data_IF_997413503170
#
_entry.id   IF_997413503170
#
_cell.length_a   1.000
_cell.length_b   1.000
_cell.length_c   1.000
_cell.angle_alpha   90.00
_cell.angle_beta   90.00
_cell.angle_gamma   90.00
#
_symmetry.space_group_name_H-M   'P 1'
#
loop_
_entity.id
_entity.type
_entity.pdbx_description
1 polymer ?
#
# COMPACT_ATOMS: atom_id res chain seq x y z
N UNK A 1 -8.24 -7.64 -2.75
CA UNK A 1 -6.83 -6.79 -1.92
C UNK A 1 -7.43 -6.23 -0.84
N UNK A 2 -7.77 -6.23 0.60
CA UNK A 2 -7.86 -5.29 1.64
C UNK A 2 -6.11 -5.17 2.19
N UNK A 3 -6.23 -3.71 2.00
CA UNK A 3 -5.51 -2.78 3.13
C UNK A 3 -6.15 -2.46 4.23
N UNK A 4 -5.59 -2.75 5.03
CA UNK A 4 -5.75 -2.44 6.64
C UNK A 4 -4.97 -1.64 7.18
N UNK A 5 -5.78 -0.45 7.98
CA UNK A 5 -4.42 0.52 8.95
C UNK A 5 -5.04 0.27 10.36
N UNK A 6 -4.17 0.48 11.25
CA UNK A 6 -4.04 0.45 12.12
C UNK A 6 -4.44 1.25 12.54
N UNK A 7 -5.20 1.60 13.45
CA UNK A 7 -5.28 3.03 14.38
C UNK A 7 -5.09 2.54 16.36
N UNK A 8 -3.96 3.49 16.37
CA UNK A 8 -3.42 3.57 18.20
C UNK A 8 -4.60 3.94 18.65
N UNK A 9 -4.32 3.81 20.35
CA UNK A 9 -4.91 3.98 21.23
C UNK A 9 -4.90 5.76 21.29
N UNK A 10 -4.07 6.08 21.04
CA UNK A 10 -3.74 7.51 21.58
C UNK A 10 -4.69 8.19 19.96
N UNK A 11 -4.66 7.50 18.88
CA UNK A 11 -5.54 8.39 17.61
C UNK A 11 -7.12 8.35 17.49
N UNK A 12 -7.27 7.14 18.12
CA UNK A 12 -9.32 7.10 17.48
C UNK A 12 -9.86 8.48 18.51
N UNK A 13 -9.36 9.76 19.64
CA UNK A 13 -9.72 10.98 19.97
C UNK A 13 -9.46 11.68 18.90
N UNK A 14 -8.89 11.69 18.06
CA UNK A 14 -8.25 12.88 17.02
C UNK A 14 -8.68 12.57 15.73
N UNK A 15 -9.10 11.74 15.14
CA UNK A 15 -9.46 11.31 13.77
C UNK A 15 -8.39 11.29 12.63
N UNK A 16 -7.13 11.14 13.65
CA UNK A 16 -5.78 10.38 12.56
C UNK A 16 -5.73 9.63 12.24
N UNK A 17 -5.41 9.48 11.15
CA UNK A 17 -5.06 8.17 10.11
C UNK A 17 -3.53 7.99 10.74
N UNK A 18 -3.68 6.54 11.24
CA UNK A 18 -2.29 6.07 11.49
C UNK A 18 -2.53 5.02 10.19
N UNK A 19 -1.58 5.73 9.16
CA UNK A 19 -0.73 4.73 8.42
C UNK A 19 0.39 3.74 8.97
N UNK A 20 0.01 2.09 9.00
CA UNK A 20 1.06 1.22 9.40
C UNK A 20 2.40 1.71 9.41
N UNK A 21 3.34 2.44 10.11
CA UNK A 21 4.52 2.92 10.16
C UNK A 21 5.27 1.61 10.48
N UNK A 22 6.48 1.16 10.06
CA UNK A 22 7.12 0.75 10.33
C UNK A 22 7.63 1.46 11.07
N UNK A 23 7.89 1.16 12.48
CA UNK A 23 8.96 2.33 13.35
C UNK A 23 10.38 2.36 12.69
N UNK A 24 10.90 3.16 12.91
CA UNK A 24 12.17 3.76 12.79
C UNK A 24 11.89 4.85 11.57
N UNK A 25 12.08 5.99 11.61
CA UNK A 25 12.39 6.86 10.66
C UNK A 25 12.02 8.48 11.38
N UNK A 26 13.08 9.05 11.67
CA UNK A 26 13.05 10.60 12.52
C UNK A 26 11.73 11.01 11.69
N UNK A 27 10.92 11.54 12.42
CA UNK A 27 9.51 12.49 12.01
C UNK A 27 10.68 13.60 11.48
N UNK A 28 10.70 13.99 9.93
CA UNK A 28 10.71 14.99 9.26
C UNK A 28 10.14 16.07 10.07
N UNK A 29 10.50 16.95 11.00
CA UNK A 29 9.91 17.72 11.77
C UNK A 29 8.89 19.22 10.59
N UNK A 30 7.74 19.01 11.17
CA UNK A 30 7.11 20.18 10.80
C UNK A 30 6.17 19.63 9.62
N UNK A 31 5.98 19.18 8.65
CA UNK A 31 5.45 18.63 7.48
C UNK A 31 5.11 17.74 6.95
N UNK A 32 4.40 16.89 7.95
CA UNK A 32 3.85 15.48 7.37
C UNK A 32 2.53 15.42 7.39
N UNK A 33 1.85 15.76 5.78
CA UNK A 33 0.77 15.87 5.72
C UNK A 33 -0.22 14.59 5.72
N UNK A 34 -0.87 14.27 6.52
CA UNK A 34 -1.87 13.75 7.27
C UNK A 34 -2.49 12.76 6.06
N UNK A 35 -2.09 11.49 6.34
CA UNK A 35 -3.05 10.47 5.31
C UNK A 35 -2.01 10.50 3.82
N UNK A 36 -1.09 10.60 3.67
CA UNK A 36 -0.12 10.32 2.43
C UNK A 36 0.62 9.19 3.05
N UNK A 37 0.34 7.82 2.14
CA UNK A 37 1.26 6.26 2.79
C UNK A 37 2.58 6.47 2.29
N UNK A 38 2.96 6.62 2.82
CA UNK A 38 5.09 6.60 3.23
C UNK A 38 5.46 5.34 2.89
N UNK A 39 5.08 4.11 3.01
CA UNK A 39 5.15 2.66 3.49
C UNK A 39 3.87 1.85 3.40
N UNK A 40 4.53 0.58 2.71
CA UNK A 40 3.09 -0.67 2.76
C UNK A 40 3.34 -2.00 3.09
N UNK A 41 3.02 -2.47 4.17
CA UNK A 41 4.47 -3.89 4.45
C UNK A 41 2.65 -5.24 4.30
N UNK A 42 3.31 -6.04 3.18
CA UNK A 42 2.81 -7.23 3.04
C UNK A 42 3.50 -8.49 3.53
N UNK A 43 2.82 -9.53 4.38
CA UNK A 43 1.50 -9.53 5.17
C UNK A 43 1.59 -8.75 6.30
N UNK A 44 0.42 -8.22 6.67
CA UNK A 44 0.00 -6.97 7.86
C UNK A 44 0.81 -7.72 9.16
N UNK A 45 0.96 -7.08 9.85
CA UNK A 45 1.74 -7.47 11.32
C UNK A 45 0.76 -7.20 12.38
N UNK A 46 -0.77 -6.85 11.85
CA UNK A 46 -1.59 -7.18 13.13
C UNK A 46 -1.94 -8.77 12.97
N UNK A 47 -2.78 -9.06 14.25
CA UNK A 47 -3.31 -10.54 14.42
C UNK A 47 -3.94 -10.98 13.33
N UNK A 48 -4.50 -12.39 13.77
CA UNK A 48 -5.71 -12.74 12.94
C UNK A 48 -6.78 -12.35 13.13
N UNK A 49 -7.28 -12.12 14.04
CA UNK A 49 -8.98 -11.40 14.48
C UNK A 49 -8.76 -9.88 14.33
N UNK A 50 -7.73 -9.07 13.91
CA UNK A 50 -8.14 -7.93 13.19
C UNK A 50 -8.43 -8.09 11.61
N UNK A 51 -7.32 -8.68 11.27
CA UNK A 51 -7.36 -8.99 9.85
C UNK A 51 -8.75 -9.51 9.64
N UNK A 52 -9.34 -10.77 10.52
CA UNK A 52 -10.40 -10.98 9.61
C UNK A 52 -11.45 -10.06 10.02
N UNK A 53 -11.61 -9.42 11.09
CA UNK A 53 -12.42 -7.78 11.39
C UNK A 53 -12.06 -7.38 10.04
N UNK A 54 -11.17 -6.90 9.65
CA UNK A 54 -11.13 -5.77 8.15
C UNK A 54 -11.34 -6.48 6.98
N UNK A 55 -11.43 -7.71 6.87
CA UNK A 55 -11.46 -8.44 5.68
C UNK A 55 -13.18 -8.64 5.58
N UNK A 56 -13.70 -8.99 6.62
CA UNK A 56 -15.38 -8.97 6.90
C UNK A 56 -15.93 -7.52 6.26
N UNK A 57 -15.52 -6.01 6.73
CA UNK A 57 -16.20 -5.15 6.56
C UNK A 57 -15.80 -5.15 5.08
N UNK A 58 -14.61 -4.92 4.80
CA UNK A 58 -14.56 -5.15 3.52
C UNK A 58 -14.87 -5.74 2.44
N UNK A 59 -15.36 -6.85 2.23
CA UNK A 59 -15.98 -8.10 1.74
C UNK A 59 -17.92 -7.57 2.17
N UNK A 60 -18.21 -7.02 2.93
CA UNK A 60 -19.64 -6.50 3.28
C UNK A 60 -19.78 -5.01 2.54
N UNK A 61 -18.72 -4.22 2.43
CA UNK A 61 -18.59 -3.09 1.71
C UNK A 61 -19.17 -3.18 0.42
N UNK A 62 -18.17 -3.91 -0.38
CA UNK A 62 -17.86 -4.60 -1.86
C UNK A 62 -19.57 -5.27 -2.20
N UNK A 63 -19.83 -5.82 -1.57
CA UNK A 63 -21.31 -6.40 -1.60
C UNK A 63 -22.67 -5.56 -1.81
N UNK A 64 -22.07 -4.94 -0.84
CA UNK A 64 -23.24 -3.62 -0.68
C UNK A 64 -23.41 -2.50 -2.02
N UNK A 65 -22.37 -2.42 -2.41
CA UNK A 65 -22.00 -1.58 -3.63
C UNK A 65 -22.32 -2.51 -4.93
N UNK A 66 -22.89 -3.88 -4.57
CA UNK A 66 -23.36 -4.84 -6.24
C UNK A 66 -21.73 -5.79 -6.62
N UNK A 67 -20.15 -5.31 -5.99
CA UNK A 67 -19.23 -5.69 -6.31
C UNK A 67 -19.41 -7.20 -6.22
N UNK A 68 -19.81 -8.04 -7.22
CA UNK A 68 -19.94 -9.70 -6.76
C UNK A 68 -18.27 -10.20 -7.86
N UNK A 69 -17.96 -10.00 -8.62
CA UNK A 69 -17.16 -10.20 -9.04
C UNK A 69 -15.78 -9.27 -9.80
N UNK A 70 -14.93 -9.62 -9.71
CA UNK A 70 -13.61 -8.58 -10.53
C UNK A 70 -12.65 -8.19 -9.29
N UNK A 71 -11.75 -7.32 -9.32
CA UNK A 71 -10.73 -6.77 -8.68
C UNK A 71 -11.47 -5.39 -7.40
N UNK A 72 -11.58 -5.47 -6.22
CA UNK A 72 -11.95 -5.05 -5.36
C UNK A 72 -10.29 -4.20 -4.31
N UNK A 73 -10.74 -3.10 -4.45
CA UNK A 73 -9.44 -2.42 -3.13
C UNK A 73 -10.58 -1.51 -2.33
N UNK A 74 -10.07 -1.91 -1.03
CA UNK A 74 -10.33 -1.59 0.36
C UNK A 74 -9.97 -0.93 1.23
N UNK A 75 -10.23 0.42 2.19
CA UNK A 75 -9.07 1.00 3.12
C UNK A 75 -10.08 0.41 4.18
N UNK A 76 -9.76 0.14 5.31
CA UNK A 76 -10.29 0.00 6.77
C UNK A 76 -9.22 0.25 7.40
N UNK A 77 -10.08 0.78 8.66
CA UNK A 77 -9.04 1.16 9.54
C UNK A 77 -9.84 0.18 11.18
N UNK A 78 -8.89 -0.35 11.61
CA UNK A 78 -9.10 -1.78 12.52
C UNK A 78 -8.51 -1.33 13.95
N UNK A 79 -9.48 -1.47 14.83
CA UNK A 79 -8.97 -1.68 16.18
C UNK A 79 -9.63 -2.80 16.88
N UNK A 80 -9.54 -2.61 18.27
CA UNK A 80 -9.75 -4.15 18.98
C UNK A 80 -11.52 -4.08 19.46
N UNK A 81 -11.87 -2.35 19.49
CA UNK A 81 -13.22 -2.41 19.54
C UNK A 81 -14.13 -2.73 17.80
N UNK A 82 -13.63 -1.96 16.71
CA UNK A 82 -14.45 -1.84 15.60
C UNK A 82 -13.47 -1.73 14.76
N UNK A 83 -14.12 -2.26 13.25
CA UNK A 83 -13.71 -2.03 12.16
C UNK A 83 -14.84 -0.72 11.25
N UNK A 84 -13.76 0.06 10.70
CA UNK A 84 -14.27 0.74 9.74
C UNK A 84 -13.90 1.61 8.76
N UNK A 85 -15.27 0.82 7.37
CA UNK A 85 -14.38 1.37 6.14
C UNK A 85 -14.55 2.50 5.79
N UNK A 86 -13.12 2.98 5.03
CA UNK A 86 -13.20 4.57 4.58
C UNK A 86 -13.51 4.39 3.14
N UNK A 87 -13.28 3.89 2.19
CA UNK A 87 -12.58 3.83 0.81
C UNK A 87 -13.11 1.94 0.32
N UNK A 88 -13.77 1.94 -0.90
CA UNK A 88 -13.78 0.63 -1.40
C UNK A 88 -14.03 1.60 -3.05
N UNK A 89 -13.16 1.01 -4.02
CA UNK A 89 -12.90 1.25 -5.15
C UNK A 89 -12.62 -0.11 -6.17
N UNK A 90 -13.81 -0.49 -7.02
CA UNK A 90 -13.85 -1.48 -7.85
C UNK A 90 -12.52 -2.04 -9.43
N UNK A 91 -11.29 -1.73 -8.69
CA UNK A 91 -10.19 -1.84 -9.47
C UNK A 91 -9.03 -2.26 -8.52
N UNK A 92 -7.82 -2.56 -8.50
CA UNK A 92 -6.58 -2.54 -7.95
C UNK A 92 -6.15 -1.67 -7.15
N UNK A 93 -5.50 -2.00 -6.14
CA UNK A 93 -5.17 -0.62 -4.97
C UNK A 93 -3.75 0.03 -5.95
N UNK A 94 -3.83 1.00 -5.51
CA UNK A 94 -2.60 2.00 -6.28
C UNK A 94 -1.48 1.76 -5.30
N UNK A 95 0.07 2.82 -5.71
CA UNK A 95 1.08 2.20 -4.69
C UNK A 95 2.01 1.28 -4.84
N UNK A 96 1.86 0.13 -5.84
CA UNK A 96 2.17 -1.17 -5.80
C UNK A 96 2.10 -1.93 -4.94
N UNK A 97 0.38 -2.09 -4.39
CA UNK A 97 0.04 -3.18 -3.63
C UNK A 97 0.07 -4.28 -4.11
N UNK A 98 -0.16 -4.82 -6.13
CA UNK A 98 -0.32 -5.44 -6.79
C UNK A 98 1.05 -6.31 -6.75
N UNK A 99 2.69 -5.60 -6.93
CA UNK A 99 3.39 -5.78 -7.24
C UNK A 99 3.96 -6.52 -5.54
N UNK A 100 3.71 -5.60 -4.48
CA UNK A 100 3.95 -6.24 -2.88
C UNK A 100 3.06 -7.57 -2.76
N UNK A 101 1.87 -7.60 -3.24
CA UNK A 101 1.21 -8.74 -3.45
C UNK A 101 1.83 -9.86 -4.22
N UNK A 102 2.25 -9.87 -5.38
CA UNK A 102 3.00 -10.96 -5.79
C UNK A 102 4.43 -11.52 -5.24
N UNK A 103 5.27 -10.23 -4.96
CA UNK A 103 6.58 -10.19 -4.04
C UNK A 103 6.26 -11.41 -2.68
N UNK A 104 5.00 -10.87 -1.82
CA UNK A 104 4.85 -11.34 -0.81
C UNK A 104 4.52 -12.79 -0.68
N UNK A 105 3.46 -13.39 -1.89
CA UNK A 105 2.86 -14.70 -1.97
C UNK A 105 2.96 -15.00 -3.43
N UNK A 106 3.30 -14.46 -4.09
CA UNK A 106 3.16 -15.34 -5.67
C UNK A 106 2.14 -15.24 -6.75
N UNK A 107 1.31 -14.53 -6.03
CA UNK A 107 -0.20 -14.18 -6.17
C UNK A 107 -0.26 -12.97 -7.50
N UNK A 108 -0.20 -12.65 -9.02
CA UNK A 108 0.11 -11.74 -9.65
C UNK A 108 -1.91 -11.16 -10.03
N UNK A 109 -1.65 -10.42 -9.41
CA UNK A 109 -3.17 -10.02 -9.59
C UNK A 109 -3.38 -8.86 -10.78
N UNK A 110 -2.49 -8.56 -11.43
CA UNK A 110 -2.86 -7.80 -12.83
C UNK A 110 -3.14 -8.74 -13.92
N UNK A 111 -2.35 -10.05 -13.84
CA UNK A 111 -2.48 -11.66 -15.09
C UNK A 111 -4.10 -11.68 -14.78
N UNK A 112 -4.70 -11.41 -12.73
CA UNK A 112 -5.72 -12.33 -13.23
C UNK A 112 -6.79 -11.00 -13.08
N UNK A 113 -6.77 -9.80 -12.87
CA UNK A 113 -7.87 -8.68 -13.56
C UNK A 113 -8.05 -9.13 -14.79
N UNK A 114 -6.72 -9.30 -15.57
CA UNK A 114 -6.76 -9.24 -17.15
C UNK A 114 -7.45 -10.74 -18.04
N UNK A 115 -7.43 -11.79 -16.91
CA UNK A 115 -8.33 -12.58 -16.96
C UNK A 115 -10.16 -12.82 -17.02
N UNK A 116 -9.72 -12.31 -15.98
CA UNK A 116 -11.13 -11.26 -15.53
C UNK A 116 -11.98 -10.73 -16.96
N UNK A 117 -11.41 -9.86 -17.60
CA UNK A 117 -11.79 -8.86 -18.34
C UNK A 117 -11.75 -9.61 -19.93
N UNK A 118 -10.77 -10.53 -19.69
CA UNK A 118 -10.52 -11.25 -21.15
C UNK A 118 -11.49 -12.95 -21.09
N UNK A 119 -12.03 -13.15 -19.87
CA UNK A 119 -12.69 -14.37 -19.83
C UNK A 119 -12.06 -15.40 -20.06
N UNK A 120 -10.45 -15.10 -19.26
CA UNK A 120 -9.30 -16.33 -20.08
C UNK A 120 -9.27 -17.12 -18.18
N UNK A 121 -9.87 -17.85 -18.69
CA UNK A 121 -9.56 -18.63 -16.97
C UNK A 121 -8.23 -19.31 -16.42
N UNK A 122 -7.30 -19.42 -17.30
CA UNK A 122 -5.56 -19.88 -17.16
C UNK A 122 -4.97 -18.25 -16.48
N UNK A 123 -5.27 -17.24 -17.24
CA UNK A 123 -4.82 -16.25 -16.62
C UNK A 123 -5.52 -15.87 -14.87
N UNK A 124 -6.99 -15.75 -14.72
CA UNK A 124 -7.33 -16.06 -13.42
C UNK A 124 -7.21 -16.12 -12.53
N UNK A 125 -6.43 -17.75 -12.88
CA UNK A 125 -5.58 -18.52 -11.86
C UNK A 125 -4.37 -18.29 -11.81
N UNK A 126 -3.61 -17.37 -12.42
CA UNK A 126 -2.38 -17.05 -12.94
C UNK A 126 -1.47 -16.94 -11.52
N UNK A 127 0.14 -16.87 -10.97
CA UNK A 127 0.19 -17.26 -10.22
C UNK A 127 -0.01 -18.17 -8.61
N UNK A 128 1.33 -19.02 -8.87
CA UNK A 128 1.04 -20.04 -7.76
C UNK A 128 1.28 -19.06 -6.59
N UNK A 129 -0.08 -19.52 -5.55
CA UNK A 129 0.41 -18.94 -4.25
C UNK A 129 1.63 -19.62 -3.37
N UNK A 130 2.48 -19.04 -2.89
CA UNK A 130 3.54 -19.81 -2.26
C UNK A 130 3.41 -19.09 -0.88
N UNK A 131 4.57 -19.68 0.22
CA UNK A 131 4.38 -19.57 1.43
C UNK A 131 4.99 -17.94 1.77
N UNK A 132 3.69 -17.40 2.45
CA UNK A 132 3.74 -15.21 2.78
C UNK A 132 5.68 -15.12 2.74
N UNK A 133 6.23 -14.43 2.60
CA UNK A 133 7.68 -13.51 2.71
C UNK A 133 6.97 -12.52 2.56
N UNK A 134 7.80 -11.12 3.81
CA UNK A 134 7.94 -10.61 4.29
C UNK A 134 7.79 -9.40 3.07
N UNK A 135 7.32 -8.63 2.02
CA UNK A 135 7.46 -7.56 1.44
C UNK A 135 7.06 -6.18 1.86
N UNK A 136 8.08 -5.14 1.53
CA UNK A 136 7.90 -3.51 1.64
C UNK A 136 8.00 -2.70 0.69
N UNK A 137 6.80 -1.88 0.45
CA UNK A 137 7.32 -1.09 -0.65
C UNK A 137 7.55 0.66 0.36
N UNK A 138 8.30 1.18 -0.40
CA UNK A 138 8.89 2.42 0.99
C UNK A 138 8.88 3.44 -0.38
N UNK A 139 7.86 4.93 -0.03
CA UNK A 139 8.31 5.76 -0.58
C UNK A 139 8.89 7.07 0.02
N UNK A 140 9.96 7.58 -0.92
CA UNK A 140 11.14 8.61 -0.80
C UNK A 140 10.24 9.96 -0.57
N UNK A 141 10.07 11.05 0.62
CA UNK A 141 9.52 11.59 0.97
C UNK A 141 10.85 12.97 0.80
N UNK A 142 11.38 13.67 -0.30
CA UNK A 142 12.30 14.73 0.54
C UNK A 142 11.81 15.29 0.38
N UNK A 143 12.48 16.46 1.25
CA UNK A 143 12.69 17.68 1.42
C UNK A 143 11.95 18.80 0.26
N UNK A 144 11.03 19.99 0.45
CA UNK A 144 10.79 20.76 -1.06
C UNK A 144 11.89 21.54 -1.37
N UNK A 145 12.29 21.65 -2.48
CA UNK A 145 13.49 22.61 -3.00
C UNK A 145 14.00 22.16 -4.41
N UNK A 146 14.94 22.75 -5.13
CA UNK A 146 15.41 21.88 -6.38
C UNK A 146 16.30 20.94 -5.87
N UNK A 147 15.97 20.03 -7.11
CA UNK A 147 16.65 18.64 -6.67
C UNK A 147 18.15 18.87 -7.28
N UNK A 148 18.83 18.98 -6.31
CA UNK A 148 20.25 19.17 -7.04
C UNK A 148 20.84 17.44 -7.38
N UNK A 149 20.71 16.79 -6.89
CA UNK A 149 21.20 15.53 -7.48
C UNK A 149 20.58 14.57 -6.31
N UNK A 150 20.40 13.01 -7.31
CA UNK A 150 20.32 11.57 -6.89
C UNK A 150 21.27 10.90 -6.84
N UNK A 151 21.68 10.44 -5.45
CA UNK A 151 23.36 9.71 -5.79
C UNK A 151 23.03 8.19 -5.02
N UNK A 152 23.60 7.21 -5.73
CA UNK A 152 23.98 6.51 -5.15
C UNK A 152 22.54 5.32 -5.45
N UNK A 153 22.31 5.52 -7.05
CA UNK A 153 20.77 4.35 -7.32
C UNK A 153 21.35 3.12 -7.37
N UNK A 154 22.87 3.02 -8.18
CA UNK A 154 23.40 1.50 -8.51
C UNK A 154 23.44 0.73 -7.12
N UNK A 155 24.31 1.47 -5.85
CA UNK A 155 24.05 1.28 -4.80
C UNK A 155 22.95 0.73 -4.11
N UNK A 156 22.14 1.56 -4.07
CA UNK A 156 20.65 0.86 -3.67
C UNK A 156 20.07 -0.35 -4.35
N UNK A 157 20.02 -0.35 -5.82
CA UNK A 157 19.66 -1.53 -6.57
C UNK A 157 20.36 -2.91 -5.76
N UNK A 158 21.76 -3.17 -5.49
CA UNK A 158 22.77 -3.75 -5.29
C UNK A 158 22.55 -4.36 -3.82
N UNK A 159 21.62 -3.40 -3.17
CA UNK A 159 21.15 -4.38 -1.49
C UNK A 159 20.23 -4.73 -1.72
N UNK A 160 21.14 -6.46 -0.63
CA UNK A 160 20.12 -7.72 -0.98
C UNK A 160 18.59 -7.37 -1.01
N UNK A 161 17.51 -7.91 -1.31
CA UNK A 161 16.58 -7.43 -1.01
C UNK A 161 15.67 -6.75 -1.24
N UNK A 162 16.00 -5.58 -2.07
CA UNK A 162 15.87 -4.74 -3.42
C UNK A 162 15.32 -5.39 -4.31
N UNK A 163 13.96 -5.66 -4.87
CA UNK A 163 13.46 -6.24 -6.02
C UNK A 163 13.16 -5.32 -6.79
N UNK A 164 13.12 -3.89 -6.92
CA UNK A 164 13.01 -3.12 -7.15
C UNK A 164 12.86 -1.35 -6.69
N UNK A 165 13.63 -0.63 -7.75
CA UNK A 165 13.79 0.81 -7.52
C UNK A 165 13.34 1.42 -8.67
N UNK A 166 12.36 2.40 -8.17
CA UNK A 166 12.12 3.70 -9.30
C UNK A 166 12.58 4.97 -9.15
N UNK A 167 12.64 5.65 -10.03
CA UNK A 167 12.69 7.34 -9.46
C UNK A 167 12.06 8.46 -10.83
N UNK A 168 11.00 9.09 -9.86
CA UNK A 168 10.22 9.82 -11.38
C UNK A 168 10.99 11.26 -11.02
N UNK A 169 11.60 11.42 -10.14
CA UNK A 169 12.20 13.08 -10.13
C UNK A 169 13.77 13.21 -10.96
N UNK A 170 14.09 14.61 -11.43
CA UNK A 170 15.05 14.79 -12.39
C UNK A 170 16.05 15.62 -11.48
N UNK A 171 17.26 15.62 -11.43
CA UNK A 171 18.11 16.38 -11.48
C UNK A 171 17.77 18.17 -11.94
N UNK A 172 17.41 19.23 -11.10
CA UNK A 172 16.73 20.48 -11.37
C UNK A 172 15.29 20.41 -11.63
N UNK A 173 14.10 19.47 -11.14
CA UNK A 173 13.29 19.80 -10.82
C UNK A 173 12.88 20.16 -9.68
N UNK A 174 11.75 20.87 -9.24
CA UNK A 174 11.62 21.87 -7.91
C UNK A 174 10.51 20.42 -6.89
N UNK A 175 10.94 20.25 -6.06
CA UNK A 175 10.10 18.90 -5.69
C UNK A 175 8.99 20.24 -4.53
N UNK A 176 7.83 20.00 -4.33
CA UNK A 176 6.87 20.40 -3.68
C UNK A 176 6.72 19.74 -2.49
N UNK A 177 5.93 20.26 -1.29
CA UNK A 177 5.82 19.63 -0.06
C UNK A 177 4.89 18.12 -0.10
N UNK A 178 4.97 17.65 -0.04
CA UNK A 178 4.87 15.85 0.08
C UNK A 178 3.22 16.68 1.05
N UNK A 179 1.97 16.25 -0.25
CA UNK A 179 0.94 16.83 0.51
C UNK A 179 -0.07 15.83 -0.24
N UNK A 180 0.14 14.67 -1.23
CA UNK A 180 -0.80 13.63 -1.77
C UNK A 180 0.59 12.72 -2.39
N UNK A 181 -0.03 11.39 -2.84
CA UNK A 181 0.36 10.39 -3.66
C UNK A 181 1.60 10.71 -4.78
N UNK A 182 1.36 11.38 -5.47
CA UNK A 182 1.35 12.38 -6.85
C UNK A 182 3.14 12.74 -6.51
N UNK A 183 3.36 13.20 -5.47
CA UNK A 183 4.22 14.40 -4.89
C UNK A 183 5.57 12.84 -4.59
N UNK A 184 5.32 11.99 -4.15
CA UNK A 184 6.45 11.05 -4.29
C UNK A 184 7.59 11.19 -4.95
N UNK A 185 8.35 10.15 -4.96
CA UNK A 185 10.07 10.39 -5.85
C UNK A 185 10.35 8.66 -5.76
#
# INVERSE_FOLDING_TARGET
MVGAQALGPADARRGRRAAVAAEDGDPVAGHDPLGVMRSEITPSSLDAALINKAVLVAQQGAKALGLLRGPCYSQVAVSQERAVLFETAARLGGGFDADVTRLACGVDLYARLLGIALQDEALESSGSAHALKPALVRFLAPRPGFLQAIEGIERARNVAGVEDLAIYARAGDFLDPLQFAAKRI
#
